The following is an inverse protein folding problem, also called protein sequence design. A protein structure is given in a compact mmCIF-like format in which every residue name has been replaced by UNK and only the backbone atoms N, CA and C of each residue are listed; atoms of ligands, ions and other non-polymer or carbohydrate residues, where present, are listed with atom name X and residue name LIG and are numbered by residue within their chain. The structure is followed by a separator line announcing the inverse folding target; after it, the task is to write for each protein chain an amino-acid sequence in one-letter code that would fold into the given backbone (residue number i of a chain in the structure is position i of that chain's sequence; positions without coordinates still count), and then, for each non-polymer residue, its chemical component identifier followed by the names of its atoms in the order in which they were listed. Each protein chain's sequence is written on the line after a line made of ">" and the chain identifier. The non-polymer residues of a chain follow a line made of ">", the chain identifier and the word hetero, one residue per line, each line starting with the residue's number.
data_IF_331822292773
#
_entry.id   IF_331822292773
#
_cell.length_a   1.000
_cell.length_b   1.000
_cell.length_c   1.000
_cell.angle_alpha   90.00
_cell.angle_beta   90.00
_cell.angle_gamma   90.00
#
_symmetry.space_group_name_H-M   'P 1'
#
loop_
_entity.id
_entity.type
_entity.pdbx_description
1 polymer ?
#
# COMPACT_ATOMS: atom_id res chain seq x y z
N UNK A 1 12.08 -1.34 0.00
CA UNK A 1 11.56 -1.00 1.56
C UNK A 1 10.50 0.35 0.72
N UNK A 2 9.23 -0.05 1.19
CA UNK A 2 8.02 0.79 0.80
C UNK A 2 8.24 1.65 1.96
N UNK A 3 7.44 3.21 1.59
CA UNK A 3 7.49 3.83 2.35
C UNK A 3 6.30 4.17 2.87
N UNK A 4 5.79 4.54 4.79
CA UNK A 4 4.48 4.21 5.14
C UNK A 4 3.55 4.92 4.19
N UNK A 5 2.62 4.76 3.89
CA UNK A 5 1.47 5.73 3.48
C UNK A 5 0.67 7.20 4.29
N UNK A 6 -0.15 8.15 3.43
CA UNK A 6 -0.61 9.16 4.37
C UNK A 6 -1.90 9.61 3.70
N UNK A 7 -2.85 10.40 4.05
CA UNK A 7 -3.96 10.48 3.76
C UNK A 7 -3.85 11.84 2.51
N UNK A 8 -2.95 12.11 1.78
CA UNK A 8 -2.71 13.21 1.21
C UNK A 8 -2.03 12.71 -0.26
N UNK A 9 -1.53 11.43 0.42
CA UNK A 9 -1.48 10.75 -0.77
C UNK A 9 -2.50 10.32 -2.33
N UNK A 10 -2.27 10.55 -3.38
CA UNK A 10 -3.30 10.07 -4.45
C UNK A 10 -3.50 8.81 -4.33
N UNK A 11 -4.86 8.56 -4.60
CA UNK A 11 -4.70 7.03 -4.95
C UNK A 11 -4.04 6.07 -6.37
N UNK A 12 -3.40 7.06 -6.86
CA UNK A 12 -2.47 6.51 -8.14
C UNK A 12 -1.30 6.32 -7.61
N UNK A 13 -0.79 6.96 -6.75
CA UNK A 13 0.54 7.02 -6.01
C UNK A 13 0.27 5.78 -5.32
N UNK A 14 -0.57 5.88 -4.62
CA UNK A 14 -0.62 4.52 -3.37
C UNK A 14 -0.67 3.07 -4.38
N UNK A 15 -1.36 3.10 -5.25
CA UNK A 15 -1.87 1.95 -6.28
C UNK A 15 -0.32 1.35 -6.80
N UNK A 16 0.37 2.44 -7.47
CA UNK A 16 2.05 2.41 -8.02
C UNK A 16 2.91 1.58 -7.19
N UNK A 17 2.83 2.06 -6.27
CA UNK A 17 3.57 1.63 -4.74
C UNK A 17 3.99 -0.07 -5.09
N UNK A 18 2.83 -0.79 -5.04
CA UNK A 18 2.45 -2.64 -5.34
C UNK A 18 0.82 -3.03 -6.08
N UNK A 19 1.12 -4.03 -6.09
CA UNK A 19 0.19 -4.56 -7.11
C UNK A 19 -1.09 -5.00 -5.61
N UNK A 20 -0.23 -5.83 -4.61
CA UNK A 20 -1.12 -5.96 -3.59
C UNK A 20 -2.06 -4.77 -3.07
N UNK A 21 -1.44 -3.48 -2.76
CA UNK A 21 -1.73 -2.10 -2.53
C UNK A 21 -3.04 -1.78 -3.47
N UNK A 22 -2.88 -1.69 -4.70
CA UNK A 22 -4.06 -1.96 -5.69
C UNK A 22 -5.28 -2.73 -5.13
N UNK A 23 -4.84 -3.73 -5.06
CA UNK A 23 -6.35 -4.86 -4.83
C UNK A 23 -6.88 -4.23 -3.46
N UNK A 24 -5.91 -3.92 -2.46
CA UNK A 24 -6.71 -3.73 -1.43
C UNK A 24 -7.85 -1.82 -1.66
N UNK A 25 -7.43 -1.37 -2.36
CA UNK A 25 -7.95 -0.40 -2.73
C UNK A 25 -8.98 -0.50 -3.53
N UNK A 26 -9.15 -1.55 -4.87
CA UNK A 26 -10.29 -2.31 -5.42
C UNK A 26 -11.45 -2.72 -3.81
N UNK A 27 -11.05 -3.42 -3.24
CA UNK A 27 -11.86 -3.83 -2.28
C UNK A 27 -12.35 -3.20 -1.46
N UNK A 28 -11.91 -1.53 -1.11
CA UNK A 28 -12.27 -0.75 -0.74
C UNK A 28 -13.62 -0.06 -1.59
N UNK A 29 -13.40 -0.44 -3.06
CA UNK A 29 -14.31 -0.25 -4.24
C UNK A 29 -13.94 1.39 -4.49
N UNK A 30 -12.73 1.68 -4.14
CA UNK A 30 -12.11 2.73 -4.90
C UNK A 30 -12.10 2.75 -6.50
N UNK A 31 -12.81 3.61 -6.97
CA UNK A 31 -12.80 3.79 -9.21
C UNK A 31 -11.14 4.20 -9.19
N UNK A 32 -10.07 3.22 -9.43
CA UNK A 32 -8.94 3.96 -9.63
C UNK A 32 -8.83 4.58 -11.33
N UNK A 33 -10.02 3.78 -11.88
CA UNK A 33 -10.21 5.10 -13.20
C UNK A 33 -10.22 6.64 -13.63
N UNK A 34 -11.00 6.56 -12.78
CA UNK A 34 -12.56 7.96 -12.26
C UNK A 34 -11.63 9.08 -11.13
N UNK A 35 -11.24 8.28 -10.31
CA UNK A 35 -10.47 8.89 -9.17
C UNK A 35 -8.98 9.28 -8.62
N UNK A 36 -8.35 8.44 -9.94
CA UNK A 36 -6.94 8.03 -9.81
C UNK A 36 -5.86 9.43 -8.71
N UNK A 37 -6.41 10.41 -9.20
CA UNK A 37 -6.21 11.61 -8.76
C UNK A 37 -6.54 12.43 -7.41
N UNK A 38 -7.78 11.69 -6.95
CA UNK A 38 -7.92 12.03 -5.80
C UNK A 38 -7.19 11.88 -4.20
N UNK A 39 -7.06 12.33 -3.75
CA UNK A 39 -6.13 11.80 -2.13
C UNK A 39 -7.00 11.04 -1.35
N UNK A 40 -6.26 10.03 -0.63
CA UNK A 40 -6.96 9.12 0.27
C UNK A 40 -8.05 9.69 0.79
N UNK A 41 -7.85 10.49 1.82
CA UNK A 41 -8.90 11.47 2.20
C UNK A 41 -10.12 12.28 1.60
N UNK A 42 -9.83 12.42 0.42
CA UNK A 42 -11.02 12.79 -0.12
C UNK A 42 -12.06 12.16 -0.87
N UNK A 43 -10.94 10.68 -1.27
CA UNK A 43 -11.67 9.65 -1.58
C UNK A 43 -12.42 8.61 -0.71
N UNK A 44 -11.80 8.83 0.95
CA UNK A 44 -12.77 8.08 1.98
C UNK A 44 -13.86 9.09 2.08
N UNK A 45 -13.83 10.13 2.28
CA UNK A 45 -15.08 11.17 2.29
C UNK A 45 -15.90 11.21 1.41
N UNK A 46 -15.45 11.13 -0.13
CA UNK A 46 -16.96 10.83 -0.85
C UNK A 46 -17.10 9.34 -0.85
N UNK A 47 -16.78 8.40 -0.78
CA UNK A 47 -17.90 6.75 -0.47
C UNK A 47 -17.76 6.58 1.11
N UNK A 48 -18.00 7.87 2.01
CA UNK A 48 -18.39 7.52 3.14
C UNK A 48 -17.62 6.22 3.88
N UNK A 49 -16.08 6.11 3.94
CA UNK A 49 -15.62 5.43 4.26
C UNK A 49 -14.67 6.20 5.31
N UNK A 50 -14.15 5.08 6.28
CA UNK A 50 -13.62 5.61 7.44
C UNK A 50 -12.14 5.54 7.20
N UNK A 51 -11.22 6.92 7.17
CA UNK A 51 -9.58 7.04 6.86
C UNK A 51 -8.89 6.49 7.44
N UNK A 52 -9.03 6.33 9.12
CA UNK A 52 -8.38 6.46 10.08
C UNK A 52 -8.37 4.69 10.00
N UNK A 53 -9.43 4.09 9.26
CA UNK A 53 -9.15 2.43 9.21
C UNK A 53 -8.45 1.69 8.08
N UNK A 54 -8.90 2.41 7.10
CA UNK A 54 -8.41 2.33 5.24
C UNK A 54 -7.10 2.67 5.59
N UNK A 55 -6.21 3.88 5.75
CA UNK A 55 -5.01 4.10 6.37
C UNK A 55 -4.16 3.01 6.99
N UNK A 56 -4.88 2.48 8.47
CA UNK A 56 -4.03 1.46 9.36
C UNK A 56 -3.92 0.39 8.13
N UNK A 57 -4.89 -0.24 7.60
CA UNK A 57 -5.01 -1.19 6.64
C UNK A 57 -4.54 -1.46 5.28
N UNK A 58 -4.34 0.22 4.26
CA UNK A 58 -3.17 0.12 3.72
C UNK A 58 -1.43 -0.22 4.55
N UNK A 59 -1.32 0.49 5.78
CA UNK A 59 0.11 0.95 6.38
C UNK A 59 0.23 -0.64 6.73
N UNK A 60 -0.91 -1.51 7.48
CA UNK A 60 -0.12 -3.00 7.81
C UNK A 60 0.29 -4.11 6.15
N UNK A 61 -0.37 -3.30 5.25
CA UNK A 61 -0.06 -4.14 4.12
C UNK A 61 1.65 -3.90 3.59
N UNK A 62 1.85 -2.47 4.02
CA UNK A 62 3.26 -2.08 3.26
C UNK A 62 4.25 -2.67 4.28
N UNK A 63 3.38 -2.57 6.10
CA UNK A 63 4.72 -3.42 6.88
C UNK A 63 4.69 -5.10 6.30
N UNK A 64 4.18 -5.57 6.12
CA UNK A 64 3.38 -6.96 5.53
C UNK A 64 5.12 -6.95 4.39
N UNK A 65 4.68 -6.29 3.29
CA UNK A 65 5.47 -6.38 2.37
C UNK A 65 6.67 -6.04 2.41
N UNK A 66 7.34 -5.25 2.76
CA UNK A 66 8.80 -4.71 3.96
C UNK A 66 8.86 -6.06 4.61
N UNK A 67 8.18 -6.67 5.36
CA UNK A 67 9.25 -7.66 6.42
C UNK A 67 9.52 -8.47 4.92
N UNK A 68 8.38 -9.33 3.93
CA UNK A 68 8.57 -10.23 3.22
C UNK A 68 10.20 -10.01 1.80
N UNK A 69 10.34 -8.80 2.36
CA UNK A 69 11.05 -8.07 1.26
C UNK A 69 12.46 -8.35 2.31
N UNK A 70 12.52 -8.02 3.13
CA UNK A 70 13.66 -8.49 4.23
C UNK A 70 13.98 -9.96 4.15
N UNK A 71 13.34 -10.66 4.43
CA UNK A 71 13.51 -12.43 4.72
C UNK A 71 13.80 -12.50 3.07
N UNK A 72 13.53 -11.83 2.10
CA UNK A 72 14.38 -12.96 0.96
C UNK A 72 15.38 -12.36 1.15
N UNK A 73 15.90 -11.17 1.44
CA UNK A 73 16.90 -10.24 1.33
C UNK A 73 18.25 -10.99 2.00
N UNK A 74 17.37 -11.51 3.35
CA UNK A 74 18.44 -12.23 3.91
C UNK A 74 18.93 -13.92 3.86
N UNK A 75 17.54 -14.54 3.34
CA UNK A 75 17.96 -15.40 2.61
C UNK A 75 19.01 -15.64 1.66
N UNK A 76 19.20 -14.69 0.74
CA UNK A 76 20.11 -14.24 -0.21
C UNK A 76 21.61 -14.37 0.22
N UNK A 77 21.47 -13.32 1.44
CA UNK A 77 22.69 -12.97 2.21
C UNK A 77 23.06 -14.47 3.21
N UNK A 78 22.66 -15.23 3.20
CA UNK A 78 22.76 -16.27 3.90
C UNK A 78 23.72 -17.18 3.23
N UNK A 79 22.75 -17.36 1.71
CA UNK A 79 23.16 -18.25 0.71
C UNK A 79 24.59 -17.63 0.28
N UNK A 80 25.15 -16.53 0.09
CA UNK A 80 26.09 -15.41 -0.45
C UNK A 80 27.29 -15.78 0.12
N UNK A 81 27.09 -16.26 2.05
CA UNK A 81 28.40 -16.38 2.93
C UNK A 81 28.84 -17.87 3.20
N UNK A 82 27.79 -18.94 2.57
CA UNK A 82 28.37 -20.05 2.67
C UNK A 82 28.99 -20.86 1.44
N UNK A 83 29.50 -19.77 0.75
CA UNK A 83 30.07 -19.92 -0.29
C UNK A 83 31.42 -19.37 -0.35
#
# INVERSE_FOLDING_TARGET
>A
MLSELNENMTLKEIADLHPELYEILQHFGFNLNVGKMSSLKDACKKKGLNLPEVLKTLNRKVKELNQREKEIDEAIKKRKRDF
#
